data_IF_251989591297
#
_entry.id   IF_251989591297
#
_cell.length_a   1.000
_cell.length_b   1.000
_cell.length_c   1.000
_cell.angle_alpha   90.00
_cell.angle_beta   90.00
_cell.angle_gamma   90.00
#
_symmetry.space_group_name_H-M   'P 1'
#
loop_
_entity.id
_entity.type
_entity.pdbx_description
1 polymer ?
#
# COMPACT_ATOMS: atom_id res chain seq x y z
N UNK A 1 6.55 6.07 12.43
CA UNK A 1 5.98 6.00 11.36
C UNK A 1 4.36 4.77 11.60
N UNK A 2 3.21 5.08 11.32
CA UNK A 2 2.35 4.82 11.57
C UNK A 2 0.69 4.44 10.42
N UNK A 3 0.64 3.21 10.83
CA UNK A 3 -1.28 2.68 10.04
C UNK A 3 -2.05 3.27 9.95
N UNK A 4 -2.63 3.19 9.05
CA UNK A 4 -4.46 4.38 9.07
C UNK A 4 -5.43 2.99 9.41
N UNK A 5 -5.79 3.54 10.09
CA UNK A 5 -7.58 2.73 9.98
C UNK A 5 -8.60 3.99 9.87
N UNK A 6 -9.51 3.72 9.26
CA UNK A 6 -10.58 4.51 9.21
C UNK A 6 -11.55 4.68 10.42
N UNK A 7 -12.59 5.86 10.33
CA UNK A 7 -13.53 6.38 11.45
C UNK A 7 -14.38 5.11 11.58
N UNK A 8 -14.68 4.42 12.81
CA UNK A 8 -15.28 3.62 13.40
C UNK A 8 -15.99 4.43 14.54
N UNK A 9 -17.76 4.02 14.69
CA UNK A 9 -18.07 4.46 15.39
C UNK A 9 -18.61 4.01 16.90
N UNK A 10 -19.76 4.05 17.63
CA UNK A 10 -20.24 3.14 19.14
C UNK A 10 -20.21 1.61 18.18
N UNK A 11 -18.86 1.03 19.52
CA UNK A 11 -18.75 -0.16 19.12
C UNK A 11 -17.14 -0.72 18.35
N UNK A 12 -16.52 0.46 18.18
CA UNK A 12 -15.26 0.92 17.52
C UNK A 12 -13.79 0.13 18.56
N UNK A 13 -14.24 0.08 19.39
CA UNK A 13 -13.11 -1.37 20.51
C UNK A 13 -13.03 -2.44 19.99
N UNK A 14 -14.63 -3.07 20.09
CA UNK A 14 -14.44 -4.47 19.73
C UNK A 14 -13.95 -4.33 18.19
N UNK A 15 -14.33 -3.94 17.15
CA UNK A 15 -13.67 -4.08 15.93
C UNK A 15 -11.88 -3.89 16.05
N UNK A 16 -11.58 -2.60 16.58
CA UNK A 16 -10.01 -2.24 16.56
C UNK A 16 -9.77 -3.09 17.05
N UNK A 17 -10.40 -3.97 18.55
CA UNK A 17 -9.16 -4.48 18.65
C UNK A 17 -9.14 -6.43 17.99
N UNK A 18 -10.29 -6.25 17.03
CA UNK A 18 -10.69 -7.57 16.17
C UNK A 18 -9.24 -7.33 14.73
N UNK A 19 -8.96 -5.80 14.69
CA UNK A 19 -8.38 -5.29 13.52
C UNK A 19 -6.53 -5.49 14.31
N UNK A 20 -6.23 -5.61 15.60
CA UNK A 20 -5.37 -5.58 16.23
C UNK A 20 -4.91 -7.01 15.93
N UNK A 21 -5.96 -7.86 16.73
CA UNK A 21 -5.66 -9.23 16.61
C UNK A 21 -5.56 -9.85 15.56
N UNK A 22 -5.80 -9.36 14.39
CA UNK A 22 -5.53 -9.70 12.83
C UNK A 22 -4.24 -9.04 12.24
N UNK A 23 -3.93 -8.52 12.98
CA UNK A 23 -2.85 -7.54 12.35
C UNK A 23 -1.62 -8.31 12.72
N UNK A 24 -1.62 -8.85 14.90
CA UNK A 24 -0.90 -9.58 15.37
C UNK A 24 -0.70 -11.39 14.80
N UNK A 25 -1.54 -12.06 14.44
CA UNK A 25 -1.43 -12.84 14.03
C UNK A 25 -1.28 -13.11 12.31
N UNK A 26 -2.09 -12.46 11.70
CA UNK A 26 -1.80 -12.61 9.98
C UNK A 26 -0.94 -12.06 9.35
N UNK A 27 0.05 -10.27 10.30
CA UNK A 27 0.60 -9.56 9.64
C UNK A 27 -0.43 -8.27 8.87
N UNK A 28 0.11 -7.88 8.26
CA UNK A 28 -0.32 -6.23 7.44
C UNK A 28 -1.59 -6.91 5.99
N UNK A 29 -2.14 -6.16 5.99
CA UNK A 29 -3.51 -7.03 4.94
C UNK A 29 -2.44 -5.83 3.67
N UNK A 30 -1.69 -6.22 2.40
CA UNK A 30 -1.38 -5.36 1.66
C UNK A 30 -3.15 -5.40 0.61
N UNK A 31 -3.55 -4.23 0.14
CA UNK A 31 -4.45 -4.06 -0.59
C UNK A 31 -4.21 -3.11 -1.83
N UNK A 32 -4.99 -3.75 -3.33
CA UNK A 32 -4.92 -3.02 -4.62
C UNK A 32 -6.53 -1.73 -4.71
N UNK A 33 -5.79 -0.94 -5.78
CA UNK A 33 -7.21 0.08 -5.65
C UNK A 33 -7.22 0.91 -4.89
N UNK A 34 -8.22 2.14 -4.94
CA UNK A 34 -8.51 2.71 -4.36
C UNK A 34 -9.74 2.24 -3.41
N UNK A 35 -10.42 3.36 -2.80
CA UNK A 35 -11.72 3.27 -2.22
C UNK A 35 -12.90 3.32 -2.49
N UNK A 36 -12.92 3.79 -3.67
CA UNK A 36 -14.06 3.47 -4.68
C UNK A 36 -13.78 1.61 -5.32
N UNK A 37 -12.57 0.83 -5.47
CA UNK A 37 -12.89 -0.36 -6.07
C UNK A 37 -12.38 -0.15 -7.50
N UNK A 38 -11.30 1.04 -7.72
CA UNK A 38 -11.45 1.38 -8.89
C UNK A 38 -9.78 1.53 -9.22
N UNK A 39 -9.22 0.92 -10.33
CA UNK A 39 -7.62 1.02 -10.57
C UNK A 39 -6.99 2.39 -10.11
N UNK A 40 -5.74 2.85 -10.14
CA UNK A 40 -5.05 4.13 -10.01
C UNK A 40 -5.28 4.34 -11.73
N UNK A 41 -5.50 5.50 -11.61
CA UNK A 41 -5.66 5.97 -13.01
C UNK A 41 -4.93 7.48 -13.26
N UNK A 42 -3.73 7.37 -13.89
CA UNK A 42 -2.89 8.66 -14.19
C UNK A 42 -3.64 9.69 -15.46
N UNK A 43 -3.12 11.01 -15.39
CA UNK A 43 -3.70 11.91 -16.65
C UNK A 43 -2.50 12.61 -16.47
N UNK A 44 -1.82 12.45 -17.50
CA UNK A 44 -0.86 13.82 -18.25
C UNK A 44 -1.24 14.37 -19.31
N UNK A 45 -0.91 15.83 -19.33
CA UNK A 45 -1.37 16.71 -20.42
C UNK A 45 0.06 16.88 -20.73
N UNK A 46 -0.53 16.47 -22.50
CA UNK A 46 0.05 16.72 -23.64
C UNK A 46 0.52 18.01 -24.20
N UNK A 47 1.49 18.45 -24.57
CA UNK A 47 1.64 19.76 -25.72
C UNK A 47 0.49 19.56 -26.60
N UNK A 48 -0.11 20.84 -26.66
CA UNK A 48 -1.09 21.07 -27.37
C UNK A 48 -2.62 21.02 -26.42
N UNK A 49 -2.70 20.80 -25.17
CA UNK A 49 -3.47 20.80 -23.97
C UNK A 49 -4.30 19.69 -24.38
N UNK A 50 -4.13 18.36 -25.20
CA UNK A 50 -4.84 17.21 -24.62
C UNK A 50 -4.15 16.52 -23.99
N UNK A 51 -5.09 15.90 -22.76
CA UNK A 51 -5.10 14.78 -21.28
C UNK A 51 -4.88 13.54 -21.81
N UNK A 52 -4.11 12.92 -21.98
CA UNK A 52 -4.09 11.02 -22.34
C UNK A 52 -4.18 10.64 -20.79
N UNK A 53 -4.82 9.56 -20.42
CA UNK A 53 -4.82 9.33 -19.15
C UNK A 53 -4.48 7.59 -19.73
N UNK A 54 -4.02 6.67 -18.48
CA UNK A 54 -3.37 5.20 -18.66
C UNK A 54 -4.10 4.70 -17.21
N UNK A 55 -4.23 3.38 -17.72
CA UNK A 55 -4.29 2.54 -16.31
C UNK A 55 -3.62 1.52 -15.71
N UNK A 56 -2.83 1.99 -13.97
CA UNK A 56 -1.87 0.76 -14.15
C UNK A 56 -2.62 0.16 -12.90
N UNK A 57 -2.06 -0.89 -13.35
CA UNK A 57 -2.37 -2.10 -12.58
C UNK A 57 -1.15 -2.06 -11.47
N UNK A 58 -1.67 -1.48 -10.26
CA UNK A 58 -0.97 -1.65 -9.02
C UNK A 58 -0.83 -2.69 -8.46
N UNK A 59 0.68 -3.07 -8.09
CA UNK A 59 0.56 -3.86 -6.42
C UNK A 59 0.12 -3.64 -5.39
N UNK A 60 -0.41 -4.76 -4.52
CA UNK A 60 -1.01 -5.04 -3.41
C UNK A 60 -0.22 -4.08 -2.69
N UNK A 61 -0.66 -2.95 -2.01
CA UNK A 61 0.35 -2.02 -0.89
C UNK A 61 -0.12 -2.03 0.39
N UNK A 62 0.68 -1.57 1.68
CA UNK A 62 0.28 -1.17 2.40
C UNK A 62 0.85 0.38 2.58
N UNK A 63 0.09 1.56 3.01
CA UNK A 63 0.20 2.55 3.77
C UNK A 63 0.62 3.15 5.40
N UNK A 64 1.69 3.81 5.36
CA UNK A 64 2.19 4.76 6.66
C UNK A 64 2.35 5.79 6.16
N UNK A 65 2.45 6.70 7.66
CA UNK A 65 2.47 7.88 6.92
C UNK A 65 3.65 7.89 8.60
N UNK A 66 4.91 9.21 8.17
CA UNK A 66 5.67 10.08 8.63
C UNK A 66 5.37 11.14 9.40
N UNK A 67 4.21 11.25 9.92
CA UNK A 67 4.30 12.69 10.98
C UNK A 67 4.59 13.45 12.14
N UNK A 68 5.20 14.03 12.23
CA UNK A 68 5.45 14.25 13.94
C UNK A 68 4.45 14.26 14.90
N UNK A 69 5.18 13.72 16.33
CA UNK A 69 4.10 13.70 17.41
C UNK A 69 2.75 14.79 16.91
N UNK A 70 2.99 15.92 17.11
CA UNK A 70 2.18 17.00 17.33
C UNK A 70 1.07 17.02 16.11
N UNK A 71 1.42 16.75 15.12
CA UNK A 71 0.27 16.62 13.98
C UNK A 71 -0.37 15.94 13.96
N UNK A 72 -0.33 14.71 14.50
CA UNK A 72 -1.16 13.39 15.25
C UNK A 72 -2.81 13.72 15.40
N UNK A 73 -3.17 14.46 15.99
CA UNK A 73 -4.22 15.39 16.60
C UNK A 73 -4.99 15.34 15.19
N UNK A 74 -4.78 16.30 14.11
CA UNK A 74 -5.28 16.16 13.27
C UNK A 74 -5.40 15.27 12.06
N UNK A 75 -4.28 14.38 12.11
CA UNK A 75 -4.40 13.31 11.65
C UNK A 75 -5.21 12.27 11.62
N UNK A 76 -5.54 11.72 12.66
CA UNK A 76 -6.09 11.33 13.73
C UNK A 76 -7.72 11.43 13.65
N UNK A 77 -8.24 12.76 13.69
CA UNK A 77 -9.36 13.56 12.80
C UNK A 77 -9.90 12.62 11.75
N UNK A 78 -8.91 12.96 10.22
CA UNK A 78 -9.19 11.89 9.27
C UNK A 78 -9.00 10.68 9.33
N UNK A 79 -8.33 9.91 9.54
CA UNK A 79 -7.99 9.03 9.85
C UNK A 79 -8.08 7.72 10.17
N UNK A 80 -8.82 7.92 11.66
CA UNK A 80 -9.39 7.46 12.79
C UNK A 80 -7.97 7.46 13.89
N UNK A 81 -8.80 6.85 14.75
CA UNK A 81 -7.72 6.97 16.35
C UNK A 81 -7.05 5.81 16.45
N UNK A 82 -7.09 4.53 15.42
CA UNK A 82 -6.31 3.43 16.39
C UNK A 82 -5.19 3.58 14.97
N UNK A 83 -3.92 2.99 15.45
CA UNK A 83 -2.57 3.14 14.99
C UNK A 83 -1.50 2.05 15.45
N UNK A 84 -0.62 1.75 15.26
CA UNK A 84 0.33 1.05 15.14
C UNK A 84 1.76 2.14 14.62
N UNK A 85 2.91 1.85 15.76
CA UNK A 85 3.68 2.80 15.32
C UNK A 85 4.97 1.60 14.86
N UNK A 86 5.71 2.02 13.72
CA UNK A 86 6.98 1.26 13.56
C UNK A 86 8.17 1.94 13.60
N UNK A 87 9.61 1.90 14.06
CA UNK A 87 10.28 2.75 13.06
C UNK A 87 10.56 2.72 11.64
N UNK A 88 11.26 3.85 11.26
CA UNK A 88 11.71 4.21 10.21
C UNK A 88 12.85 2.52 9.68
N UNK A 89 13.38 2.65 10.58
CA UNK A 89 14.63 1.59 10.05
C UNK A 89 13.97 0.33 9.80
N UNK A 90 12.97 -0.35 10.69
CA UNK A 90 12.05 -1.43 10.08
C UNK A 90 11.63 -1.23 9.01
N UNK A 91 10.58 -0.40 8.42
CA UNK A 91 9.86 -0.30 7.32
C UNK A 91 11.32 -0.19 6.46
N UNK A 92 12.07 0.40 6.26
CA UNK A 92 13.17 0.66 5.25
C UNK A 92 13.51 -0.78 4.92
N UNK A 93 13.78 -1.42 6.06
CA UNK A 93 13.97 -2.87 5.75
C UNK A 93 13.00 -3.95 5.53
N UNK A 94 12.16 -3.58 5.56
CA UNK A 94 10.85 -4.45 4.66
C UNK A 94 10.50 -3.94 3.44
N UNK A 95 11.04 -2.77 2.86
CA UNK A 95 11.36 -2.89 1.78
C UNK A 95 10.17 -1.44 1.46
N UNK A 96 10.41 -0.67 2.68
CA UNK A 96 9.18 0.60 2.37
C UNK A 96 9.96 1.93 1.83
N UNK A 97 9.31 2.30 0.80
CA UNK A 97 9.35 3.70 0.19
C UNK A 97 8.74 4.96 0.50
N UNK A 98 9.13 6.26 0.49
CA UNK A 98 8.57 7.26 0.52
C UNK A 98 7.66 7.16 -1.12
N UNK A 99 6.49 7.90 -0.67
CA UNK A 99 5.56 8.00 -1.90
C UNK A 99 6.11 9.27 -2.57
N UNK A 100 5.68 8.70 -3.92
CA UNK A 100 6.14 10.16 -5.49
C UNK A 100 5.12 10.89 -5.86
N UNK A 101 4.68 12.20 -5.12
CA UNK A 101 3.11 12.91 -5.77
C UNK A 101 3.70 13.18 -6.92
N UNK A 102 2.99 13.00 -7.18
CA UNK A 102 3.23 13.58 -8.99
C UNK A 102 1.79 14.78 -9.10
N UNK A 103 2.59 16.39 -9.51
CA UNK A 103 1.51 16.90 -9.78
C UNK A 103 0.53 16.95 -10.84
N UNK A 104 -0.57 16.91 -11.15
CA UNK A 104 -1.21 16.95 -12.03
C UNK A 104 -1.93 18.33 -12.22
N UNK A 105 -0.94 19.15 -13.20
CA UNK A 105 -1.55 20.76 -13.32
C UNK A 105 -1.22 20.86 -14.96
N UNK A 106 -2.44 21.29 -15.45
CA UNK A 106 -2.37 22.34 -16.68
C UNK A 106 -1.34 22.65 -17.67
N UNK A 107 -0.81 23.89 -16.11
CA UNK A 107 0.47 24.54 -16.37
C UNK A 107 1.68 23.96 -15.73
N UNK A 108 1.73 22.55 -15.92
CA UNK A 108 3.09 21.79 -15.22
C UNK A 108 4.36 21.56 -16.14
N UNK A 109 4.42 22.53 -17.34
CA UNK A 109 5.13 22.69 -17.89
C UNK A 109 5.00 21.31 -19.63
N UNK A 110 5.53 21.28 -20.34
CA UNK A 110 5.67 20.27 -21.35
C UNK A 110 5.86 18.73 -20.99
N UNK A 111 5.05 18.07 -21.61
CA UNK A 111 5.46 16.72 -21.17
C UNK A 111 6.53 16.28 -21.22
N UNK A 112 7.45 16.68 -22.32
CA UNK A 112 9.04 16.52 -22.44
C UNK A 112 10.25 16.54 -21.25
N UNK A 113 9.54 17.30 -20.60
CA UNK A 113 10.57 18.03 -19.87
C UNK A 113 9.91 17.77 -17.97
N UNK A 114 8.41 17.44 -17.63
CA UNK A 114 8.09 17.13 -16.89
C UNK A 114 8.64 16.03 -15.89
N UNK A 115 8.25 15.74 -14.88
CA UNK A 115 8.50 14.33 -14.15
C UNK A 115 6.94 13.39 -14.35
N UNK A 116 6.06 14.27 -14.90
CA UNK A 116 4.90 13.16 -15.47
C UNK A 116 4.94 12.73 -16.89
N UNK A 117 5.67 13.50 -17.68
CA UNK A 117 6.45 13.24 -19.19
C UNK A 117 6.50 11.80 -18.75
N UNK A 118 8.20 12.10 -17.81
CA UNK A 118 9.39 10.70 -17.97
C UNK A 118 8.21 9.49 -17.19
N UNK A 119 7.01 9.63 -16.51
CA UNK A 119 6.37 8.38 -16.50
C UNK A 119 5.56 8.06 -16.95
N UNK A 120 4.90 8.70 -18.13
CA UNK A 120 4.14 8.56 -19.14
C UNK A 120 4.88 7.69 -20.23
N UNK A 121 6.13 8.40 -20.52
CA UNK A 121 7.30 7.37 -21.45
C UNK A 121 7.63 5.88 -20.73
N UNK A 122 7.62 5.94 -19.19
CA UNK A 122 8.34 4.63 -18.40
C UNK A 122 6.64 3.98 -18.42
N UNK A 123 5.31 4.36 -18.66
CA UNK A 123 4.76 3.55 -18.82
C UNK A 123 4.67 2.68 -19.81
N UNK A 124 5.52 3.20 -21.09
CA UNK A 124 5.19 2.48 -22.60
C UNK A 124 6.41 1.85 -22.28
N UNK A 125 7.15 1.88 -21.27
CA UNK A 125 8.37 0.43 -21.85
C UNK A 125 7.89 -1.19 -21.30
N UNK A 126 6.86 -1.58 -20.26
CA UNK A 126 6.71 -2.77 -19.66
C UNK A 126 5.96 -3.15 -21.26
N UNK A 127 5.10 -2.64 -22.25
CA UNK A 127 4.82 -3.69 -23.08
C UNK A 127 5.98 -3.70 -24.43
N UNK A 128 6.43 -2.68 -24.48
CA UNK A 128 7.78 -2.85 -25.84
C UNK A 128 9.02 -4.02 -25.00
N UNK A 129 9.11 -4.29 -23.77
CA UNK A 129 9.91 -5.27 -23.13
C UNK A 129 9.29 -6.74 -23.12
N UNK A 130 8.09 -6.54 -23.22
CA UNK A 130 7.20 -7.55 -23.90
C UNK A 130 7.10 -8.23 -24.86
N UNK A 131 7.43 -7.00 -25.61
CA UNK A 131 7.21 -7.40 -27.09
C UNK A 131 8.88 -7.34 -27.85
N UNK A 132 9.52 -7.18 -26.94
CA UNK A 132 11.23 -7.87 -26.87
C UNK A 132 11.79 -8.74 -26.62
N UNK A 133 10.98 -9.41 -25.65
CA UNK A 133 11.03 -11.03 -24.86
C UNK A 133 10.20 -12.01 -25.99
N UNK A 134 9.22 -11.45 -26.92
CA UNK A 134 8.43 -12.65 -27.95
C UNK A 134 9.16 -12.57 -28.76
N UNK A 135 10.13 -12.01 -29.40
CA UNK A 135 11.34 -11.51 -30.30
C UNK A 135 12.39 -12.38 -29.83
N UNK A 136 12.63 -12.52 -28.71
CA UNK A 136 14.40 -12.77 -28.41
C UNK A 136 13.23 -14.78 -27.79
N UNK A 137 12.40 -14.91 -27.43
CA UNK A 137 12.48 -16.35 -26.58
C UNK A 137 12.90 -17.42 -27.18
N UNK A 138 13.01 -17.49 -29.10
CA UNK A 138 13.48 -18.77 -29.32
C UNK A 138 14.96 -19.06 -29.45
N UNK A 139 15.72 -18.33 -29.55
CA UNK A 139 16.98 -17.91 -30.00
C UNK A 139 17.94 -18.05 -28.73
N UNK A 140 17.35 -16.93 -27.36
CA UNK A 140 18.41 -16.81 -26.82
C UNK A 140 18.72 -17.60 -25.39
N UNK A 141 19.54 -17.67 -24.70
CA UNK A 141 19.82 -18.21 -23.39
C UNK A 141 18.94 -17.58 -22.29
N UNK A 142 18.14 -18.40 -21.12
CA UNK A 142 17.30 -18.03 -20.38
C UNK A 142 17.90 -16.77 -19.79
N UNK A 143 19.28 -16.11 -19.53
CA UNK A 143 19.76 -14.97 -18.55
C UNK A 143 19.26 -13.74 -19.22
N UNK A 144 19.14 -13.83 -20.75
CA UNK A 144 18.16 -12.60 -21.74
C UNK A 144 16.93 -11.94 -20.94
N UNK A 145 16.28 -13.68 -21.29
CA UNK A 145 15.01 -13.40 -20.89
C UNK A 145 14.53 -13.36 -19.67
N UNK A 146 15.38 -13.41 -18.47
CA UNK A 146 15.24 -13.18 -17.14
C UNK A 146 15.53 -11.84 -17.06
N UNK A 147 16.72 -10.90 -17.16
CA UNK A 147 16.92 -9.68 -17.12
C UNK A 147 15.52 -8.76 -17.65
N UNK A 148 15.19 -8.97 -18.61
CA UNK A 148 14.07 -8.61 -19.33
C UNK A 148 12.34 -8.33 -18.51
N UNK A 149 12.46 -9.61 -17.99
CA UNK A 149 11.23 -10.17 -17.21
C UNK A 149 11.59 -9.15 -15.71
N UNK A 150 13.11 -9.23 -15.31
CA UNK A 150 12.96 -8.17 -14.01
C UNK A 150 12.81 -6.90 -14.13
N UNK A 151 12.91 -6.42 -15.63
CA UNK A 151 13.18 -4.76 -15.99
C UNK A 151 11.82 -4.82 -15.78
N UNK A 152 11.34 -5.42 -16.29
CA UNK A 152 9.31 -5.37 -16.51
C UNK A 152 8.79 -5.40 -15.39
N UNK A 153 9.01 -6.10 -14.05
CA UNK A 153 8.66 -6.17 -13.00
C UNK A 153 8.94 -5.27 -12.42
N UNK A 154 10.08 -4.62 -12.59
CA UNK A 154 10.87 -3.42 -11.68
C UNK A 154 9.90 -2.17 -11.58
N UNK A 155 9.52 -1.83 -12.88
CA UNK A 155 8.64 -0.73 -13.45
C UNK A 155 7.31 -0.83 -12.99
N UNK A 156 6.93 -2.41 -12.68
CA UNK A 156 5.68 -1.85 -12.98
C UNK A 156 5.48 -1.85 -11.21
N UNK A 157 6.77 -2.28 -10.02
CA UNK A 157 6.28 -2.31 -9.21
C UNK A 157 7.12 -0.73 -8.49
N UNK A 158 7.63 -0.25 -9.44
CA UNK A 158 7.58 1.70 -8.97
C UNK A 158 6.65 2.05 -8.87
N UNK A 159 5.38 1.95 -10.04
CA UNK A 159 4.42 2.70 -10.14
C UNK A 159 3.39 2.72 -8.47
N UNK A 160 3.87 1.64 -7.80
CA UNK A 160 3.12 1.39 -6.35
C UNK A 160 3.81 2.22 -5.21
N UNK A 161 4.41 3.34 -5.83
CA UNK A 161 5.05 4.48 -4.97
C UNK A 161 4.92 5.82 -5.67
N UNK A 162 3.81 5.75 -6.54
CA UNK A 162 3.45 6.93 -7.41
C UNK A 162 1.89 7.29 -7.30
N UNK A 163 1.59 8.34 -7.24
CA UNK A 163 0.90 8.54 -6.65
C UNK A 163 0.51 10.59 -7.41
N UNK A 164 -0.41 10.35 -7.73
CA UNK A 164 -1.15 11.66 -8.74
C UNK A 164 -1.54 12.60 -8.16
N UNK A 165 -1.78 13.73 -7.79
CA UNK A 165 -1.93 14.69 -7.13
C UNK A 165 -2.82 15.81 -7.99
N UNK A 166 -3.91 15.73 -7.85
CA UNK A 166 -5.16 16.35 -8.64
C UNK A 166 -5.10 18.00 -8.24
N UNK A 167 -5.33 18.65 -9.11
CA UNK A 167 -5.26 20.40 -9.05
C UNK A 167 -6.85 20.79 -8.64
N UNK A 168 -8.09 19.60 -8.72
CA UNK A 168 -9.28 19.76 -8.50
C UNK A 168 -9.52 20.53 -7.08
N UNK A 169 -8.48 19.58 -6.00
CA UNK A 169 -9.06 19.57 -5.25
C UNK A 169 -8.26 20.88 -4.38
N UNK A 170 -8.30 21.87 -4.12
CA UNK A 170 -7.85 23.55 -3.40
C UNK A 170 -6.72 22.75 -2.10
N UNK A 171 -6.80 21.91 -1.61
CA UNK A 171 -6.33 21.12 -0.33
C UNK A 171 -5.31 19.76 -0.46
N UNK A 172 -4.86 19.39 -1.71
CA UNK A 172 -4.30 18.39 -2.21
C UNK A 172 -2.77 18.41 -1.71
N UNK A 173 -2.46 19.84 -1.25
CA UNK A 173 -0.67 19.98 -0.58
C UNK A 173 -1.09 19.22 0.27
N UNK A 174 -1.88 18.64 1.19
CA UNK A 174 -2.02 17.79 2.16
C UNK A 174 -1.20 16.71 2.18
N UNK A 175 -1.51 15.99 0.98
CA UNK A 175 -0.73 14.75 0.91
C UNK A 175 0.67 15.18 1.14
N UNK A 176 1.49 16.45 0.80
CA UNK A 176 3.12 16.25 1.01
C UNK A 176 3.72 16.27 2.62
N UNK A 177 2.28 16.82 3.50
CA UNK A 177 2.22 16.56 4.90
C UNK A 177 2.06 15.43 5.22
N UNK A 178 1.74 14.58 4.91
CA UNK A 178 1.17 13.19 5.17
C UNK A 178 2.24 12.04 5.44
N UNK A 179 3.35 12.55 3.97
CA UNK A 179 4.78 11.68 4.02
C UNK A 179 4.84 10.49 4.04
N UNK A 180 3.66 10.20 3.05
CA UNK A 180 3.48 8.34 2.76
C UNK A 180 4.41 8.04 2.54
N UNK A 181 4.38 6.70 2.90
CA UNK A 181 5.73 5.30 2.88
C UNK A 181 4.30 4.44 2.63
N UNK A 182 5.45 3.44 1.41
CA UNK A 182 4.41 2.71 0.80
C UNK A 182 5.44 0.73 1.29
N UNK A 183 4.98 0.27 1.57
CA UNK A 183 5.59 -1.33 1.35
C UNK A 183 4.64 -2.15 0.20
N UNK A 184 4.97 -2.38 -1.06
CA UNK A 184 4.82 -2.67 -2.29
C UNK A 184 4.58 -4.27 -2.43
N UNK A 185 3.88 -5.02 -2.92
CA UNK A 185 3.96 -6.83 -3.03
C UNK A 185 5.23 -6.56 -3.85
N UNK A 186 6.15 -7.57 -3.79
CA UNK A 186 6.88 -7.91 -4.43
C UNK A 186 8.18 -6.93 -4.58
N UNK A 187 8.18 -6.05 -4.24
CA UNK A 187 9.43 -4.92 -3.63
C UNK A 187 10.69 -5.99 -2.94
N UNK A 188 11.13 -6.85 -3.41
CA UNK A 188 12.24 -7.61 -2.74
C UNK A 188 13.13 -6.63 -2.20
N UNK A 189 14.00 -6.96 -0.86
CA UNK A 189 15.19 -6.55 -0.45
C UNK A 189 16.20 -7.88 -0.29
N UNK A 190 16.87 -7.48 -1.20
CA UNK A 190 17.61 -8.62 -1.15
C UNK A 190 17.07 -10.26 -1.40
N UNK A 191 17.95 -11.23 -1.42
CA UNK A 191 17.70 -13.07 -1.34
C UNK A 191 16.46 -13.66 -0.62
N UNK A 192 15.81 -12.57 0.43
CA UNK A 192 14.57 -13.39 1.20
C UNK A 192 13.70 -13.81 0.30
N UNK A 193 13.00 -15.00 0.68
CA UNK A 193 11.62 -15.39 -0.32
C UNK A 193 10.53 -14.49 0.03
N UNK A 194 9.84 -14.02 -0.29
CA UNK A 194 8.27 -13.97 -0.12
C UNK A 194 8.01 -13.71 1.23
N UNK A 195 8.04 -12.47 1.38
CA UNK A 195 7.24 -12.08 2.92
C UNK A 195 5.94 -11.61 2.56
N UNK A 196 5.29 -11.84 1.40
CA UNK A 196 3.91 -11.83 1.02
C UNK A 196 3.18 -13.24 1.07
N UNK A 197 1.82 -13.68 1.34
CA UNK A 197 1.44 -14.70 1.08
C UNK A 197 0.26 -14.07 0.39
N UNK A 198 -0.77 -14.87 -0.37
CA UNK A 198 -2.09 -15.23 -0.51
C UNK A 198 -2.98 -15.46 -0.07
N UNK A 199 -4.41 -14.61 0.05
CA UNK A 199 -5.36 -15.01 1.01
C UNK A 199 -5.87 -16.34 0.68
N UNK A 200 -6.29 -17.50 1.72
CA UNK A 200 -7.00 -17.99 1.66
C UNK A 200 -8.19 -18.20 0.87
N UNK A 201 -9.32 -18.89 1.10
CA UNK A 201 -10.64 -18.65 0.14
C UNK A 201 -11.43 -18.59 1.76
N UNK A 202 -10.72 -19.03 2.79
CA UNK A 202 -11.20 -18.70 4.31
C UNK A 202 -11.30 -17.32 4.41
N UNK A 203 -10.05 -16.54 4.28
CA UNK A 203 -10.04 -15.05 4.60
C UNK A 203 -10.62 -14.60 3.59
N UNK A 204 -10.63 -14.83 2.66
CA UNK A 204 -11.35 -14.31 1.35
C UNK A 204 -12.64 -14.26 1.53
N UNK A 205 -13.30 -15.53 1.88
CA UNK A 205 -14.93 -15.31 2.82
C UNK A 205 -15.23 -14.51 3.70
N UNK A 206 -13.99 -14.76 4.87
CA UNK A 206 -14.20 -13.52 6.06
C UNK A 206 -14.10 -11.90 5.60
N UNK A 207 -13.11 -11.63 4.57
CA UNK A 207 -12.71 -9.81 4.13
C UNK A 207 -14.52 -9.71 3.34
N UNK A 208 -14.84 -10.63 2.56
CA UNK A 208 -16.10 -10.56 1.67
C UNK A 208 -17.64 -9.80 2.26
N UNK A 209 -17.90 -10.80 3.68
CA UNK A 209 -18.53 -9.99 4.52
C UNK A 209 -17.84 -9.14 5.07
N UNK A 210 -17.20 -8.35 5.62
CA UNK A 210 -16.59 -7.43 5.96
C UNK A 210 -16.82 -5.95 5.17
N UNK A 211 -16.58 -6.05 3.84
CA UNK A 211 -16.66 -5.29 3.02
C UNK A 211 -17.20 -5.55 1.27
N UNK A 212 -18.68 -5.59 0.87
CA UNK A 212 -18.68 -6.37 -0.33
C UNK A 212 -18.49 -5.81 -1.58
N UNK A 213 -17.84 -4.22 -1.38
CA UNK A 213 -17.07 -3.68 -2.45
C UNK A 213 -15.68 -4.61 -3.04
N UNK A 214 -15.20 -5.34 -1.89
CA UNK A 214 -14.08 -5.95 -2.61
C UNK A 214 -14.65 -7.10 -3.31
N UNK A 215 -15.84 -7.62 -3.26
CA UNK A 215 -15.92 -8.58 -3.76
C UNK A 215 -16.49 -8.30 -5.04
N UNK A 216 -16.80 -7.20 -5.92
CA UNK A 216 -16.92 -6.69 -7.03
C UNK A 216 -15.89 -7.02 -8.15
N UNK A 217 -16.15 -6.94 -9.53
CA UNK A 217 -14.70 -7.21 -10.96
C UNK A 217 -14.84 -5.84 -10.28
N UNK A 218 -13.35 -5.66 -10.91
CA UNK A 218 -12.46 -4.79 -10.62
C UNK A 218 -13.05 -3.91 -12.18
N UNK A 219 -13.35 -2.49 -11.83
CA UNK A 219 -13.46 -1.35 -13.40
C UNK A 219 -12.23 -1.20 -13.86
N UNK A 220 -12.34 -2.05 -14.96
CA UNK A 220 -10.97 -2.06 -15.94
C UNK A 220 -11.18 -1.76 -17.05
N UNK A 221 -10.43 -1.61 -18.01
CA UNK A 221 -10.45 -1.38 -19.94
C UNK A 221 -11.03 -2.63 -19.83
N UNK A 222 -10.69 -2.00 -21.20
CA UNK A 222 -11.15 -3.47 -22.19
C UNK A 222 -9.79 -4.34 -22.70
N UNK A 223 -8.65 -3.72 -22.20
CA UNK A 223 -7.42 -4.51 -22.85
C UNK A 223 -7.25 -5.06 -21.29
N UNK A 224 -7.22 -4.70 -20.51
CA UNK A 224 -6.88 -5.31 -18.75
C UNK A 224 -8.20 -6.14 -18.76
N UNK A 225 -9.24 -6.01 -18.89
CA UNK A 225 -10.12 -7.12 -18.64
C UNK A 225 -10.24 -8.54 -19.48
N UNK A 226 -9.41 -8.68 -20.65
CA UNK A 226 -8.87 -9.60 -21.20
C UNK A 226 -7.86 -10.29 -20.48
N UNK A 227 -7.10 -10.00 -19.83
CA UNK A 227 -5.68 -9.76 -19.26
C UNK A 227 -6.08 -10.57 -17.46
N UNK A 228 -6.92 -10.06 -17.39
CA UNK A 228 -7.40 -10.52 -15.96
C UNK A 228 -9.27 -10.61 -15.62
N UNK A 229 -9.56 -11.67 -16.43
CA UNK A 229 -11.29 -11.77 -16.74
C UNK A 229 -11.94 -12.63 -15.19
N UNK A 230 -12.97 -11.84 -15.30
CA UNK A 230 -13.24 -12.41 -13.59
C UNK A 230 -12.72 -12.00 -12.53
N UNK A 231 -11.97 -11.13 -11.87
CA UNK A 231 -11.34 -11.41 -11.03
C UNK A 231 -11.44 -9.83 -10.66
N UNK A 232 -12.21 -10.02 -8.78
CA UNK A 232 -12.22 -9.07 -8.38
C UNK A 232 -11.27 -8.73 -7.07
N UNK A 233 -11.25 -7.57 -6.58
CA UNK A 233 -10.02 -7.06 -5.32
C UNK A 233 -9.10 -8.16 -4.85
N UNK A 234 -10.60 -8.77 -3.81
CA UNK A 234 -9.44 -9.56 -3.04
C UNK A 234 -8.26 -10.73 -3.48
N UNK A 235 -8.24 -11.05 -4.62
CA UNK A 235 -7.43 -12.10 -5.40
C UNK A 235 -6.11 -11.36 -5.26
N UNK A 236 -6.16 -10.11 -5.57
CA UNK A 236 -5.02 -9.30 -5.44
C UNK A 236 -4.34 -8.77 -4.00
N UNK A 237 -4.94 -9.38 -3.11
CA UNK A 237 -4.84 -8.67 -1.79
C UNK A 237 -3.53 -9.92 -1.39
N UNK A 238 -2.67 -9.31 -0.31
CA UNK A 238 -1.51 -10.38 0.61
C UNK A 238 -1.50 -10.10 1.63
N UNK A 239 -1.11 -10.82 2.60
CA UNK A 239 -0.80 -10.86 3.74
C UNK A 239 0.87 -10.85 3.88
N UNK A 240 1.23 -9.86 4.60
CA UNK A 240 3.05 -9.08 4.48
C UNK A 240 2.92 -9.38 5.98
N UNK A 241 3.88 -10.24 6.16
CA UNK A 241 3.91 -10.86 8.07
C UNK A 241 5.07 -9.99 8.36
N UNK A 242 5.71 -9.19 7.92
CA UNK A 242 7.47 -8.89 8.00
C UNK A 242 8.58 -9.76 7.19
N UNK A 243 9.56 -9.53 7.33
CA UNK A 243 10.89 -10.40 6.83
C UNK A 243 11.52 -11.23 7.80
N UNK A 244 12.36 -12.37 7.24
CA UNK A 244 13.03 -13.25 8.07
C UNK A 244 13.53 -12.75 9.39
N UNK A 245 13.56 -11.74 10.10
CA UNK A 245 13.93 -11.95 11.45
C UNK A 245 12.64 -10.90 12.24
N UNK A 246 12.15 -10.69 11.84
CA UNK A 246 11.02 -9.86 12.57
C UNK A 246 9.86 -9.79 12.00
N UNK A 247 8.87 -10.24 12.48
CA UNK A 247 7.17 -10.15 12.21
C UNK A 247 6.77 -8.99 12.25
N UNK A 248 5.76 -8.68 11.82
CA UNK A 248 4.74 -7.47 11.87
C UNK A 248 4.75 -7.31 13.61
N UNK A 249 4.39 -8.44 14.25
CA UNK A 249 3.64 -8.07 15.60
C UNK A 249 5.24 -7.72 16.56
N UNK A 250 6.33 -8.32 16.08
CA UNK A 250 7.74 -8.17 16.66
C UNK A 250 8.09 -6.71 16.80
N UNK A 251 7.49 -6.59 15.54
CA UNK A 251 8.22 -4.90 14.77
C UNK A 251 6.95 -3.81 15.81
N UNK A 252 6.06 -3.76 16.38
CA UNK A 252 4.99 -3.00 17.05
C UNK A 252 5.82 -2.26 18.08
N UNK A 253 5.96 -0.92 18.03
CA UNK A 253 6.93 -0.22 18.79
C UNK A 253 5.68 0.23 19.91
N UNK A 254 4.91 1.17 19.16
CA UNK A 254 3.57 1.72 19.83
C UNK A 254 2.23 1.16 19.39
N UNK A 255 1.00 1.14 20.06
CA UNK A 255 -0.17 1.26 19.69
C UNK A 255 -1.09 1.98 20.19
N UNK A 256 -1.96 2.98 19.15
CA UNK A 256 -2.49 4.36 19.51
C UNK A 256 -3.77 3.66 19.62
N UNK A 257 -4.24 4.26 20.78
CA UNK A 257 -5.86 3.43 20.98
C UNK A 257 -6.73 4.29 20.95
N UNK A 258 -8.46 4.60 21.13
CA UNK A 258 -9.00 5.68 21.24
C UNK A 258 -9.44 5.67 22.80
N UNK A 259 -9.06 4.77 23.64
CA UNK A 259 -10.02 4.43 24.76
C UNK A 259 -9.09 3.57 26.03
N UNK A 260 -9.27 3.89 27.12
CA UNK A 260 -8.72 3.15 28.06
C UNK A 260 -9.10 2.00 27.86
N UNK A 261 -10.75 1.50 27.82
CA UNK A 261 -11.06 0.12 27.72
C UNK A 261 -10.17 -0.99 27.07
N UNK A 262 -10.29 -0.01 25.61
CA UNK A 262 -9.33 -0.26 24.19
C UNK A 262 -7.92 -0.75 24.99
N UNK A 263 -7.16 0.28 25.52
CA UNK A 263 -5.71 -0.17 26.04
C UNK A 263 -5.88 -1.12 27.15
N UNK A 264 -6.57 -1.61 27.84
CA UNK A 264 -6.64 -2.01 28.86
C UNK A 264 -6.52 -3.62 28.17
N UNK A 265 -7.53 -3.89 27.11
CA UNK A 265 -7.45 -5.07 26.82
C UNK A 265 -6.37 -5.80 25.52
N UNK A 266 -5.42 -4.10 24.85
CA UNK A 266 -4.52 -4.65 24.61
C UNK A 266 -3.23 -4.92 24.95
N UNK A 267 -3.24 -4.29 26.23
CA UNK A 267 -2.53 -4.69 27.00
C UNK A 267 -2.16 -5.98 27.75
N UNK A 268 -3.69 -6.71 28.31
CA UNK A 268 -3.86 -7.67 28.51
C UNK A 268 -3.93 -8.91 27.34
N UNK A 269 -3.73 -8.69 26.41
CA UNK A 269 -3.49 -9.29 25.11
C UNK A 269 -1.87 -9.59 25.28
N UNK A 270 -1.07 -8.60 25.14
CA UNK A 270 0.52 -8.43 25.02
C UNK A 270 0.78 -9.32 26.46
N UNK A 271 0.23 -9.10 27.59
CA UNK A 271 0.90 -10.06 28.27
C UNK A 271 0.24 -11.44 28.12
N UNK A 272 -0.36 -12.10 28.03
CA UNK A 272 -1.22 -13.42 27.28
C UNK A 272 0.17 -14.16 26.23
N UNK A 273 0.37 -13.25 25.62
CA UNK A 273 1.28 -13.54 24.52
C UNK A 273 2.46 -12.89 24.27
N UNK A 274 3.43 -12.97 25.27
CA UNK A 274 4.69 -12.24 24.65
C UNK A 274 5.55 -12.38 24.07
N UNK A 275 5.18 -13.66 23.74
CA UNK A 275 6.47 -14.58 22.83
C UNK A 275 6.00 -13.60 21.29
N UNK A 276 5.35 -12.99 20.77
CA UNK A 276 4.42 -12.38 19.57
C UNK A 276 5.08 -11.45 19.75
N UNK A 277 5.32 -10.58 20.85
CA UNK A 277 6.11 -9.08 20.79
C UNK A 277 7.59 -9.22 21.12
N UNK A 278 8.28 -8.48 20.75
CA UNK A 278 9.80 -8.29 21.04
C UNK A 278 10.07 -7.53 22.43
N UNK A 279 10.70 -7.56 22.94
CA UNK A 279 11.14 -7.19 24.40
C UNK A 279 12.16 -6.12 24.05
N UNK A 280 11.88 -4.73 24.35
CA UNK A 280 10.79 -4.19 25.61
C UNK A 280 9.31 -4.32 24.66
N UNK A 281 8.24 -4.75 25.12
CA UNK A 281 7.04 -4.68 24.67
C UNK A 281 6.78 -3.33 24.40
N UNK A 282 5.40 -3.10 23.12
CA UNK A 282 5.24 -1.84 22.46
C UNK A 282 4.62 -1.37 23.82
N UNK A 283 4.92 0.14 23.60
CA UNK A 283 3.88 0.93 24.24
C UNK A 283 2.28 1.43 23.76
N UNK A 284 1.71 1.12 24.45
CA UNK A 284 -0.04 1.42 24.45
C UNK A 284 -0.47 2.85 24.97
N UNK A 285 -1.24 3.85 23.82
CA UNK A 285 -1.14 5.16 24.67
C UNK A 285 -2.19 5.45 24.16
N UNK A 286 -3.02 5.66 25.25
CA UNK A 286 -4.14 6.76 25.04
C UNK A 286 -4.38 7.67 24.33
N UNK A 287 -4.63 7.77 22.84
CA UNK A 287 -5.13 9.51 22.10
C UNK A 287 -5.84 10.46 23.04
N UNK A 288 -4.91 11.19 22.74
CA UNK A 288 -5.80 12.89 23.43
C UNK A 288 -5.76 12.14 25.13
N UNK A 289 -4.92 11.60 25.73
CA UNK A 289 -5.03 11.99 26.89
C UNK A 289 -3.51 12.08 27.44
N UNK A 290 -2.88 13.14 27.56
CA UNK A 290 -2.06 14.13 27.98
C UNK A 290 -1.61 13.38 29.68
#
# INVERSE_FOLDING_TARGET
MRLRFGHLGTGADEQLFQIFDSIVRRGLLLTVGNKEGKLDRFSVHMVGGAIESFEVMQHARVCFTDIPEEMLSAHCQEYGMFGLGFSRETILAWGGNPVFYLPNHPTAGTLENSMGGMLYNLHRVPPLLSELRSCLAPENPSSTVDYINQAEQSLRRMWGFVKEMSSQKANDYRYLYEREWRIVDGVMLGHEVDSTRELSDDEIRELATKCERWTKPLDMSESMSRRYPHKHMLQFFRFFNGLSRKTVSQAIEVVLVPSDALKRRVLKYIETYPDRFRSPNPVVRVFGAE
#
